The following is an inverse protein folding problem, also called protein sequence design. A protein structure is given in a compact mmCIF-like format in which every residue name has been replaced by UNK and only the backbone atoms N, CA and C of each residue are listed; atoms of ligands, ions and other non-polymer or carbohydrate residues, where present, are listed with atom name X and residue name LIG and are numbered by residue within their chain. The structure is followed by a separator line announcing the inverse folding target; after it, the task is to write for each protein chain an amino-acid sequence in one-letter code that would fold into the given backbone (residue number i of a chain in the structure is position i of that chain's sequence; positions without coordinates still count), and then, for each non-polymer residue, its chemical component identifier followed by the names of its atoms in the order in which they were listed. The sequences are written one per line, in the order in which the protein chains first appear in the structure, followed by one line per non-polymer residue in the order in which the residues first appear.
data_IF_191520452013
#
_entry.id   IF_191520452013
#
_cell.length_a   1.000
_cell.length_b   1.000
_cell.length_c   1.000
_cell.angle_alpha   90.00
_cell.angle_beta   90.00
_cell.angle_gamma   90.00
#
_symmetry.space_group_name_H-M   'P 1'
#
loop_
_entity.id
_entity.type
_entity.pdbx_description
1 polymer ?
#
# COMPACT_ATOMS: atom_id res chain seq x y z
N UNK A 1 -0.94 -4.47 -5.42
CA UNK A 1 -0.36 -3.63 -4.58
C UNK A 1 -0.99 -1.98 -4.17
N UNK A 2 -1.68 -1.98 -3.33
CA UNK A 2 -2.51 -1.09 -2.68
C UNK A 2 -1.73 -0.36 -2.20
N UNK A 3 -1.09 0.90 -2.71
CA UNK A 3 -0.14 2.21 -1.70
C UNK A 3 -1.87 3.18 -1.88
N UNK A 4 -2.43 3.18 -0.58
CA UNK A 4 -3.36 4.38 -0.80
C UNK A 4 -1.90 5.76 -0.53
N UNK A 5 -2.36 6.49 -1.81
CA UNK A 5 -2.10 7.41 -2.13
C UNK A 5 -3.37 8.31 -1.33
N UNK A 6 -3.21 9.36 -0.66
CA UNK A 6 -4.43 9.64 -0.38
C UNK A 6 -4.86 10.91 -1.07
N UNK A 7 -6.25 10.44 -1.82
CA UNK A 7 -7.06 11.13 -2.32
C UNK A 7 -7.98 12.06 -2.08
N UNK A 8 -7.09 13.65 -2.27
CA UNK A 8 -7.98 14.43 -2.86
C UNK A 8 -7.76 14.74 -4.57
N UNK A 9 -7.48 14.05 -5.27
CA UNK A 9 -7.14 14.03 -6.51
C UNK A 9 -7.47 12.96 -7.54
N UNK A 10 -8.48 12.32 -6.55
CA UNK A 10 -9.15 10.78 -8.10
C UNK A 10 -10.44 11.21 -7.46
N UNK A 11 -11.08 12.28 -8.15
CA UNK A 11 -12.54 11.98 -8.57
C UNK A 11 -12.67 12.54 -9.75
N UNK A 12 -12.35 13.73 -10.76
CA UNK A 12 -12.67 13.74 -11.48
C UNK A 12 -11.57 13.24 -12.97
N UNK A 13 -10.91 12.86 -12.85
CA UNK A 13 -10.22 11.81 -14.34
C UNK A 13 -10.91 11.07 -14.39
N UNK A 14 -11.81 10.52 -14.43
CA UNK A 14 -12.24 8.80 -15.08
C UNK A 14 -13.30 9.02 -15.98
N UNK A 15 -14.37 10.32 -15.66
CA UNK A 15 -15.27 10.70 -17.01
C UNK A 15 -14.79 11.42 -17.84
N UNK A 16 -13.48 11.89 -18.11
CA UNK A 16 -13.18 12.58 -19.42
C UNK A 16 -12.79 11.37 -20.22
N UNK A 17 -11.33 10.57 -19.89
CA UNK A 17 -10.88 9.09 -20.27
C UNK A 17 -11.85 8.24 -21.34
N UNK A 18 -12.91 8.15 -20.20
CA UNK A 18 -14.50 7.04 -21.24
C UNK A 18 -14.61 7.62 -21.95
N UNK A 19 -14.54 8.60 -22.03
CA UNK A 19 -15.73 9.60 -23.18
C UNK A 19 -14.41 9.55 -24.53
N UNK A 20 -13.70 9.48 -24.39
CA UNK A 20 -12.43 10.26 -25.37
C UNK A 20 -12.58 8.25 -26.09
N UNK A 21 -12.52 7.26 -25.27
CA UNK A 21 -12.55 5.63 -25.40
C UNK A 21 -13.22 4.91 -26.75
N UNK A 22 -14.76 5.67 -26.47
CA UNK A 22 -15.80 5.53 -27.35
C UNK A 22 -15.44 6.12 -28.76
N UNK A 23 -14.51 7.06 -28.89
CA UNK A 23 -14.41 7.38 -30.01
C UNK A 23 -13.32 7.18 -30.81
N UNK A 24 -12.38 6.15 -30.38
CA UNK A 24 -11.08 5.71 -30.97
C UNK A 24 -11.40 4.31 -31.96
N UNK A 25 -12.07 3.71 -31.66
CA UNK A 25 -12.20 1.89 -32.68
C UNK A 25 -12.74 2.27 -34.50
N UNK A 26 -11.70 3.16 -34.98
CA UNK A 26 -11.27 3.74 -36.01
C UNK A 26 -9.67 3.84 -36.14
N UNK A 27 -8.70 3.02 -36.25
CA UNK A 27 -7.36 3.08 -36.71
C UNK A 27 -6.41 3.41 -35.47
N UNK A 28 -5.65 2.24 -35.57
CA UNK A 28 -3.85 2.22 -35.75
C UNK A 28 -3.66 0.49 -34.35
N UNK A 29 -3.11 -0.22 -35.39
CA UNK A 29 -2.75 -1.09 -34.89
C UNK A 29 -1.21 -0.87 -34.07
N UNK A 30 -1.79 -0.71 -32.26
CA UNK A 30 -1.05 -0.80 -31.44
C UNK A 30 0.05 -1.83 -31.14
N UNK A 31 0.60 -1.42 -31.98
CA UNK A 31 2.53 -2.25 -32.03
C UNK A 31 2.48 -1.94 -30.21
N UNK A 32 2.68 -3.23 -29.60
CA UNK A 32 3.58 -2.91 -28.15
C UNK A 32 5.12 -2.35 -28.93
N UNK A 33 5.51 -1.44 -28.29
CA UNK A 33 6.55 -0.73 -28.53
C UNK A 33 7.56 -1.26 -27.18
N UNK A 34 7.93 -2.42 -27.38
CA UNK A 34 9.56 -2.52 -26.74
C UNK A 34 10.11 -1.49 -26.23
N UNK A 35 10.13 -0.84 -25.07
CA UNK A 35 11.22 -0.04 -24.30
C UNK A 35 12.57 -0.41 -25.00
N UNK A 36 13.29 -0.73 -25.45
CA UNK A 36 14.30 -1.70 -25.41
C UNK A 36 15.46 -0.84 -25.02
N UNK A 37 15.92 0.47 -24.97
CA UNK A 37 16.58 1.74 -25.48
C UNK A 37 16.70 2.81 -24.34
N UNK A 38 15.77 3.57 -23.45
CA UNK A 38 15.44 4.76 -22.66
C UNK A 38 15.91 4.47 -21.67
N UNK A 39 16.65 5.13 -21.26
CA UNK A 39 17.44 5.58 -19.90
C UNK A 39 17.00 5.65 -19.13
N UNK A 40 16.51 5.31 -17.35
CA UNK A 40 15.49 5.05 -16.88
C UNK A 40 15.81 6.53 -15.68
N UNK A 41 14.70 7.13 -15.00
CA UNK A 41 16.00 7.81 -13.88
C UNK A 41 16.41 7.33 -13.36
N UNK A 42 17.21 7.95 -12.11
CA UNK A 42 18.13 6.94 -10.62
C UNK A 42 16.94 7.83 -9.84
N UNK A 43 16.13 8.44 -9.43
CA UNK A 43 15.67 9.07 -8.25
C UNK A 43 13.79 9.34 -8.68
N UNK A 44 13.08 9.08 -7.49
CA UNK A 44 11.82 9.24 -7.61
C UNK A 44 11.57 10.68 -8.50
N UNK A 45 12.42 11.81 -8.03
CA UNK A 45 12.10 13.42 -8.06
C UNK A 45 12.52 13.46 -9.65
N UNK A 46 13.06 12.77 -10.38
CA UNK A 46 13.64 12.86 -11.80
C UNK A 46 12.69 12.51 -12.48
N UNK A 47 11.33 11.43 -12.31
CA UNK A 47 10.36 11.13 -13.12
C UNK A 47 9.24 11.93 -13.40
N UNK A 48 9.02 11.82 -14.43
CA UNK A 48 8.22 12.55 -15.40
C UNK A 48 7.11 11.55 -16.10
N UNK A 49 5.72 12.36 -16.41
CA UNK A 49 4.98 11.81 -17.10
C UNK A 49 5.55 11.09 -18.48
N UNK A 50 6.42 11.65 -18.66
CA UNK A 50 7.11 11.48 -20.19
C UNK A 50 8.09 10.45 -19.89
N UNK A 51 8.89 10.28 -18.51
CA UNK A 51 9.63 9.36 -18.21
C UNK A 51 9.46 8.68 -17.21
N UNK A 52 7.92 7.58 -17.16
CA UNK A 52 8.10 7.15 -15.62
C UNK A 52 9.07 5.95 -15.44
N UNK A 53 9.28 5.85 -14.12
CA UNK A 53 9.71 4.03 -13.38
C UNK A 53 8.44 3.23 -14.31
N UNK A 54 9.24 2.07 -14.55
CA UNK A 54 7.92 0.62 -15.01
C UNK A 54 7.91 0.52 -13.30
N UNK A 55 6.36 -0.61 -13.17
CA UNK A 55 5.68 -0.62 -11.92
C UNK A 55 6.98 -1.72 -11.12
N UNK A 56 7.80 -2.55 -11.72
CA UNK A 56 8.34 -3.09 -11.57
C UNK A 56 10.17 -2.12 -10.48
N UNK A 57 10.07 -1.20 -11.10
CA UNK A 57 11.14 -0.52 -10.41
C UNK A 57 10.55 0.32 -9.24
N UNK A 58 9.79 1.34 -8.87
CA UNK A 58 8.98 1.62 -8.08
C UNK A 58 8.79 0.38 -6.65
N UNK A 59 7.89 -0.53 -7.22
CA UNK A 59 8.00 -2.06 -6.19
C UNK A 59 9.29 -2.27 -5.69
N UNK A 60 10.19 -2.52 -6.38
CA UNK A 60 11.50 -2.67 -6.10
C UNK A 60 12.43 -1.73 -5.16
N UNK A 61 11.52 -0.45 -4.90
CA UNK A 61 12.46 0.55 -4.94
C UNK A 61 11.94 0.83 -3.27
N UNK A 62 9.85 0.77 -3.44
CA UNK A 62 9.67 0.54 -1.97
C UNK A 62 9.61 -0.67 -0.99
N UNK A 63 9.96 -2.28 -1.86
CA UNK A 63 10.16 -3.01 -1.19
C UNK A 63 11.39 -3.02 -0.37
N UNK A 64 13.32 -2.78 -0.92
CA UNK A 64 14.06 -2.27 -0.43
C UNK A 64 14.08 -1.34 1.06
N UNK A 65 13.47 0.14 0.65
CA UNK A 65 13.03 1.41 1.42
C UNK A 65 12.33 -0.13 2.87
N UNK A 66 11.19 -0.42 2.82
CA UNK A 66 10.22 -0.86 3.72
C UNK A 66 11.11 -2.26 4.35
N UNK A 67 12.06 -3.07 3.62
CA UNK A 67 13.05 -4.01 4.16
C UNK A 67 14.16 -3.51 5.18
N UNK A 68 14.63 -2.34 5.11
CA UNK A 68 15.68 -1.62 5.90
C UNK A 68 14.76 -0.81 6.84
N UNK A 69 13.20 -0.50 6.80
CA UNK A 69 13.16 0.03 8.18
C UNK A 69 13.09 -0.75 9.27
N UNK A 70 13.57 -0.22 10.61
CA UNK A 70 13.79 -0.86 11.33
C UNK A 70 12.52 -1.34 11.92
N UNK A 71 12.40 -2.08 13.38
CA UNK A 71 11.36 -1.97 13.81
C UNK A 71 10.75 -1.26 14.75
N UNK A 72 9.76 -0.84 14.97
CA UNK A 72 9.31 0.41 15.94
C UNK A 72 7.69 -0.44 16.87
N UNK A 73 8.05 1.05 17.72
CA UNK A 73 6.86 0.78 18.86
C UNK A 73 5.47 1.96 18.28
N UNK A 74 4.59 0.99 18.35
CA UNK A 74 3.29 2.03 17.94
C UNK A 74 2.33 1.39 18.91
N UNK A 75 1.60 2.80 19.79
CA UNK A 75 0.57 2.60 20.43
C UNK A 75 -0.75 2.76 19.95
N UNK A 76 -1.83 2.50 20.09
CA UNK A 76 -3.13 2.68 19.53
C UNK A 76 -3.97 1.91 19.78
N UNK A 77 -5.82 2.82 20.11
CA UNK A 77 -6.20 2.03 20.49
C UNK A 77 -6.91 0.51 19.45
N UNK A 78 -7.30 -0.68 19.99
CA UNK A 78 -7.80 -1.30 18.97
C UNK A 78 -9.61 -1.27 18.67
N UNK A 79 -9.57 -0.90 17.43
CA UNK A 79 -10.69 -1.16 16.67
C UNK A 79 -11.23 -2.22 15.72
N UNK A 80 -10.44 -3.07 15.60
CA UNK A 80 -10.72 -4.39 15.21
C UNK A 80 -9.59 -5.53 15.33
N UNK A 81 -10.51 -6.63 15.92
CA UNK A 81 -9.78 -8.03 15.86
C UNK A 81 -10.92 -9.03 15.02
N UNK A 82 -9.34 -9.93 14.12
CA UNK A 82 -9.94 -10.59 13.48
C UNK A 82 -8.63 -11.98 13.68
N UNK A 83 -9.16 -12.72 14.77
CA UNK A 83 -8.66 -13.99 14.80
C UNK A 83 -9.45 -15.52 14.34
N UNK A 84 -9.74 -15.75 13.34
CA UNK A 84 -10.88 -16.39 13.31
C UNK A 84 -10.49 -17.77 12.94
N UNK A 85 -8.72 -18.10 12.69
CA UNK A 85 -7.97 -18.39 12.38
C UNK A 85 -6.87 -19.06 13.26
N UNK A 86 -6.36 -20.38 13.96
CA UNK A 86 -5.46 -19.96 14.94
C UNK A 86 -3.97 -19.94 14.41
N UNK A 87 -3.93 -19.64 13.38
CA UNK A 87 -2.71 -19.72 12.06
C UNK A 87 -2.20 -17.89 11.83
N UNK A 88 -3.35 -17.23 12.00
CA UNK A 88 -3.27 -16.17 11.35
C UNK A 88 -4.07 -15.08 11.94
N UNK A 89 -3.87 -14.20 12.07
CA UNK A 89 -4.96 -12.84 12.02
C UNK A 89 -4.35 -11.51 12.42
N UNK A 90 -5.44 -10.40 12.47
CA UNK A 90 -4.91 -8.81 12.21
C UNK A 90 -5.56 -8.45 13.35
N UNK A 91 -5.52 -7.18 13.47
CA UNK A 91 -5.59 -6.16 14.61
C UNK A 91 -5.67 -4.88 13.82
N UNK A 92 -6.44 -3.91 13.97
CA UNK A 92 -6.87 -2.50 13.31
C UNK A 92 -6.26 -1.99 14.84
N UNK A 93 -5.58 -0.88 14.74
CA UNK A 93 -5.30 -0.09 15.61
C UNK A 93 -5.09 1.20 15.32
N UNK A 94 -6.47 1.97 15.85
CA UNK A 94 -6.72 3.88 15.66
C UNK A 94 -5.68 4.92 16.59
N UNK A 95 -5.09 5.73 16.27
CA UNK A 95 -4.50 6.64 16.97
C UNK A 95 -5.87 7.33 17.72
N UNK A 96 -5.44 8.08 18.97
CA UNK A 96 -6.01 9.10 19.80
C UNK A 96 -6.18 9.79 18.99
N UNK A 97 -5.28 10.69 18.50
CA UNK A 97 -5.42 12.49 18.03
C UNK A 97 -6.09 12.36 16.78
N UNK A 98 -5.51 11.84 16.15
CA UNK A 98 -5.53 11.70 14.31
C UNK A 98 -6.62 10.32 14.22
N UNK A 99 -7.45 11.03 12.92
CA UNK A 99 -8.20 9.85 12.63
C UNK A 99 -7.29 8.99 11.24
N UNK A 100 -6.37 8.75 11.56
CA UNK A 100 -5.05 7.66 11.37
C UNK A 100 -5.56 5.99 12.24
N UNK A 101 -5.24 4.99 11.11
CA UNK A 101 -5.23 3.42 11.52
C UNK A 101 -4.31 2.53 10.80
N UNK A 102 -4.11 1.86 11.50
CA UNK A 102 -3.11 0.59 10.85
C UNK A 102 -3.62 -0.42 11.09
N UNK A 103 -3.39 -1.44 10.20
CA UNK A 103 -4.17 -2.91 10.84
C UNK A 103 -2.05 -3.88 10.88
N UNK A 104 -2.00 -4.38 11.99
CA UNK A 104 -1.18 -5.43 12.32
C UNK A 104 -1.55 -6.64 11.98
N UNK A 105 -0.45 -7.67 11.50
CA UNK A 105 -0.79 -8.61 10.68
C UNK A 105 0.25 -9.82 11.62
N UNK A 106 -0.16 -11.00 12.22
CA UNK A 106 0.57 -11.78 12.28
C UNK A 106 0.12 -13.23 12.36
N UNK A 107 1.22 -14.17 12.61
CA UNK A 107 0.67 -15.60 12.24
C UNK A 107 0.83 -16.38 13.77
N UNK A 108 0.15 -17.78 14.10
CA UNK A 108 -0.01 -18.02 15.23
C UNK A 108 0.88 -17.62 16.97
N UNK A 109 1.97 -16.91 16.75
CA UNK A 109 2.34 -16.64 18.12
C UNK A 109 1.81 -14.94 18.13
N UNK A 110 1.21 -14.43 17.33
CA UNK A 110 0.62 -12.91 17.80
C UNK A 110 -0.62 -13.53 17.89
N UNK A 111 -1.47 -14.42 17.08
CA UNK A 111 -2.23 -15.00 18.02
C UNK A 111 -2.58 -15.38 19.08
N UNK A 112 -1.62 -16.55 19.26
CA UNK A 112 -1.54 -16.35 20.89
C UNK A 112 -1.68 -15.47 21.82
N UNK A 113 -0.56 -14.26 21.75
CA UNK A 113 -0.23 -13.36 22.31
C UNK A 113 -1.78 -12.16 22.94
N UNK A 114 -2.52 -12.29 21.71
CA UNK A 114 -3.52 -11.03 21.17
C UNK A 114 -4.76 -12.33 21.48
N UNK A 115 -4.80 -12.87 22.31
CA UNK A 115 -6.37 -14.28 22.52
C UNK A 115 -7.25 -13.37 23.38
N UNK A 116 -6.74 -12.43 24.22
CA UNK A 116 -7.51 -11.85 25.47
C UNK A 116 -7.65 -10.67 25.40
N UNK A 117 -7.14 -9.89 24.21
CA UNK A 117 -7.23 -8.37 23.63
C UNK A 117 -9.14 -8.17 22.87
N UNK A 118 -9.41 -7.41 23.54
CA UNK A 118 -10.69 -6.66 23.03
C UNK A 118 -10.59 -5.48 22.08
N UNK A 119 -11.70 -5.33 21.07
CA UNK A 119 -11.80 -3.84 20.91
C UNK A 119 -12.03 -2.92 21.81
N UNK A 120 -11.73 -2.15 21.75
CA UNK A 120 -11.21 -0.81 23.35
C UNK A 120 -10.42 -0.69 23.35
N UNK A 121 -9.44 -1.86 23.74
CA UNK A 121 -8.43 -1.78 24.53
C UNK A 121 -6.98 -1.25 24.04
N UNK A 122 -6.06 -0.63 24.81
CA UNK A 122 -5.17 0.41 24.00
C UNK A 122 -4.07 -0.54 24.64
N UNK A 123 -3.38 -0.49 23.32
CA UNK A 123 -1.90 -1.57 23.04
C UNK A 123 -0.98 -0.97 22.78
N UNK A 124 0.50 -1.34 23.15
CA UNK A 124 1.30 -1.21 22.47
C UNK A 124 2.38 -2.52 21.98
N UNK A 125 2.39 -2.16 20.52
CA UNK A 125 3.07 -3.46 19.60
C UNK A 125 4.39 -2.87 19.16
N UNK A 126 4.87 -3.69 19.15
CA UNK A 126 6.73 -3.86 18.60
C UNK A 126 6.34 -4.71 17.34
N UNK A 127 6.66 -4.43 16.50
CA UNK A 127 6.96 -4.80 14.74
C UNK A 127 7.59 -4.14 13.88
N UNK A 128 8.05 -5.02 12.81
CA UNK A 128 8.52 -4.40 11.58
C UNK A 128 7.42 -4.01 10.57
N UNK A 129 7.44 -3.07 9.83
CA UNK A 129 6.44 -2.74 8.81
C UNK A 129 7.03 -3.63 7.55
N UNK A 130 5.90 -4.01 6.65
CA UNK A 130 5.89 -4.95 5.56
C UNK A 130 5.00 -4.49 4.98
N UNK A 131 5.19 -4.92 3.40
CA UNK A 131 4.12 -4.70 1.93
C UNK A 131 3.73 -5.99 1.25
N UNK A 132 2.48 -6.56 1.27
CA UNK A 132 2.28 -7.32 0.45
C UNK A 132 1.09 -7.33 -0.66
#
# INVERSE_FOLDING_TARGET
MFVLLNSQAVSMTLSMVLQELQNEHQGSELQPKAQSNRTLPLRASETSAENPWPVSVISQKFHGAVEKWPAAWVEGQIVEINMRRSTSGYVTLRDSNEDVSISIMGFSKFVQQAKDLRQGDRVVVHGKADIW
#
